data_IF_901496444041
#
_entry.id   IF_901496444041
#
_cell.length_a   1.000
_cell.length_b   1.000
_cell.length_c   1.000
_cell.angle_alpha   90.00
_cell.angle_beta   90.00
_cell.angle_gamma   90.00
#
_symmetry.space_group_name_H-M   'P 1'
#
loop_
_entity.id
_entity.type
_entity.pdbx_description
1 polymer ?
#
# COMPACT_ATOMS: atom_id res chain seq x y z
N UNK A 1 -14.41 7.96 7.76
CA UNK A 1 -13.83 8.02 6.99
C UNK A 1 -13.08 6.91 6.72
N UNK A 2 -12.81 6.75 5.44
CA UNK A 2 -11.90 5.57 4.75
C UNK A 2 -10.31 6.23 5.25
N UNK A 3 -9.52 5.50 5.41
CA UNK A 3 -8.15 5.93 5.28
C UNK A 3 -7.81 4.44 4.14
N UNK A 4 -7.03 4.55 2.84
CA UNK A 4 -6.16 3.71 2.54
C UNK A 4 -5.21 4.15 2.01
N UNK A 5 -3.84 2.80 2.25
CA UNK A 5 -2.81 2.79 2.52
C UNK A 5 -2.26 1.78 1.10
N UNK A 6 -1.25 2.32 0.48
CA UNK A 6 -0.76 1.47 -0.54
C UNK A 6 1.19 1.43 -0.85
N UNK A 7 1.30 0.58 -0.62
CA UNK A 7 2.39 -0.35 -1.30
C UNK A 7 2.55 -1.03 -2.60
N UNK A 8 3.02 0.25 -3.38
CA UNK A 8 2.82 0.12 -5.23
C UNK A 8 3.69 -1.16 -5.64
N UNK A 9 4.65 -1.76 -4.88
CA UNK A 9 5.37 -2.88 -5.03
C UNK A 9 4.27 -4.28 -5.88
N UNK A 10 5.13 -4.93 -6.87
CA UNK A 10 4.32 -5.83 -7.20
C UNK A 10 4.06 -6.89 -6.27
N UNK A 11 4.87 -7.19 -4.71
CA UNK A 11 4.61 -8.01 -4.01
C UNK A 11 4.23 -7.14 -3.42
N UNK A 12 3.54 -5.90 -3.32
CA UNK A 12 2.91 -4.41 -2.24
C UNK A 12 1.68 -5.13 -2.22
N UNK A 13 0.59 -4.16 -1.37
CA UNK A 13 -0.78 -4.62 -0.76
C UNK A 13 -1.51 -3.19 -1.20
N UNK A 14 -2.72 -3.31 -0.81
CA UNK A 14 -3.89 -2.10 -0.94
C UNK A 14 -4.25 -2.38 0.71
N UNK A 15 -4.22 -1.70 1.80
CA UNK A 15 -5.31 -1.85 2.49
C UNK A 15 -5.73 -0.54 2.97
N UNK A 16 -7.33 -0.94 3.60
CA UNK A 16 -8.13 -0.15 3.74
C UNK A 16 -8.53 0.00 5.53
N UNK A 17 -8.62 0.93 6.24
CA UNK A 17 -8.79 1.26 7.83
C UNK A 17 -10.37 2.38 7.62
N UNK A 18 -11.12 1.69 8.11
CA UNK A 18 -12.01 2.73 9.15
C UNK A 18 -12.18 3.71 10.37
N UNK A 19 -12.43 4.90 10.11
CA UNK A 19 -12.43 5.14 11.69
C UNK A 19 -12.91 4.03 12.85
N UNK A 20 -13.67 3.13 12.53
CA UNK A 20 -14.26 2.02 13.30
C UNK A 20 -14.06 0.79 12.66
N UNK A 21 -14.10 -0.48 13.10
CA UNK A 21 -14.20 -1.51 12.35
C UNK A 21 -12.78 -2.48 11.56
N UNK A 22 -13.16 -3.40 11.26
CA UNK A 22 -11.42 -4.01 11.10
C UNK A 22 -11.13 -3.79 9.69
N UNK A 23 -9.81 -3.43 9.54
CA UNK A 23 -9.42 -3.37 8.56
C UNK A 23 -9.42 -4.32 7.28
N UNK A 24 -9.38 -4.14 5.64
CA UNK A 24 -9.22 -5.02 4.65
C UNK A 24 -8.16 -5.03 3.94
N UNK A 25 -7.75 -6.48 3.29
CA UNK A 25 -6.36 -6.45 2.97
C UNK A 25 -6.32 -7.04 1.25
N UNK A 26 -5.98 -6.27 0.05
CA UNK A 26 -5.43 -7.18 -0.84
C UNK A 26 -4.61 -6.83 -1.18
N UNK A 27 -3.52 -8.00 -1.72
CA UNK A 27 -2.05 -8.11 -2.01
C UNK A 27 -2.33 -7.55 -3.32
N UNK A 28 -1.32 -6.49 -3.92
CA UNK A 28 -1.50 -6.14 -4.87
C UNK A 28 -1.68 -6.45 -6.24
N UNK A 29 -3.06 -6.95 -7.41
CA UNK A 29 -3.24 -7.86 -8.07
C UNK A 29 -2.12 -7.91 -9.20
N UNK A 30 -1.49 -9.36 -9.61
CA UNK A 30 -0.62 -9.45 -10.74
C UNK A 30 -1.13 -10.95 -11.41
N UNK A 31 -1.00 -10.63 -12.45
CA UNK A 31 -1.31 -12.15 -13.20
C UNK A 31 0.52 -11.88 -13.93
N UNK A 32 0.66 -13.29 -14.13
CA UNK A 32 1.84 -14.09 -14.64
C UNK A 32 1.43 -14.30 -16.14
N UNK A 33 2.10 -13.75 -17.19
CA UNK A 33 2.45 -13.70 -18.57
C UNK A 33 3.07 -14.83 -18.75
N UNK A 34 2.59 -15.88 -19.46
CA UNK A 34 3.42 -16.84 -20.16
C UNK A 34 4.47 -16.03 -21.39
N UNK A 35 5.69 -16.61 -21.69
CA UNK A 35 6.12 -16.37 -22.92
C UNK A 35 7.66 -16.98 -22.87
N UNK A 36 8.70 -16.93 -23.52
CA UNK A 36 10.24 -17.40 -23.52
C UNK A 36 10.57 -17.10 -22.38
N UNK A 37 10.74 -16.00 -21.03
CA UNK A 37 11.03 -16.37 -19.72
C UNK A 37 9.02 -15.80 -19.61
N UNK A 38 8.69 -16.05 -18.20
CA UNK A 38 7.50 -15.82 -17.83
C UNK A 38 7.96 -14.45 -16.94
N UNK A 39 6.75 -13.98 -17.28
CA UNK A 39 6.99 -12.42 -16.39
C UNK A 39 5.25 -12.24 -15.54
N UNK A 40 5.71 -11.41 -13.95
CA UNK A 40 4.72 -10.89 -13.24
C UNK A 40 4.44 -9.61 -13.76
N UNK A 41 2.95 -9.57 -14.34
CA UNK A 41 2.80 -7.75 -14.23
C UNK A 41 1.72 -7.39 -13.38
N UNK A 42 1.43 -5.95 -13.18
CA UNK A 42 0.26 -5.68 -12.75
C UNK A 42 -1.17 -6.11 -13.56
N UNK A 43 -2.31 -6.52 -12.76
CA UNK A 43 -3.47 -6.81 -13.19
C UNK A 43 -4.59 -5.42 -12.83
N UNK A 44 -4.38 -4.20 -14.23
CA UNK A 44 -4.59 -2.82 -13.49
C UNK A 44 -6.54 -2.69 -13.60
N UNK A 45 -6.71 -3.52 -14.78
CA UNK A 45 -8.61 -3.17 -14.53
C UNK A 45 -8.88 -4.04 -12.66
N UNK A 46 -8.06 -4.76 -11.91
CA UNK A 46 -8.50 -5.41 -10.70
C UNK A 46 -8.06 -4.50 -9.66
N UNK A 47 -6.69 -3.62 -10.14
CA UNK A 47 -6.35 -2.42 -9.51
C UNK A 47 -7.75 -1.68 -8.90
N UNK A 48 -7.63 -1.25 -10.30
CA UNK A 48 -9.14 0.13 -10.03
C UNK A 48 -10.50 -0.80 -9.69
N UNK A 49 -10.74 -2.10 -9.88
CA UNK A 49 -11.72 -2.82 -8.71
C UNK A 49 -11.57 -2.63 -7.73
N UNK A 50 -10.44 -2.76 -6.74
CA UNK A 50 -9.99 -2.99 -5.70
C UNK A 50 -10.35 -1.25 -4.93
N UNK A 51 -10.06 -0.56 -5.77
CA UNK A 51 -10.13 1.13 -5.49
C UNK A 51 -11.72 1.34 -5.31
N UNK A 52 -12.65 0.95 -6.83
CA UNK A 52 -13.83 1.29 -6.50
C UNK A 52 -14.40 0.92 -5.29
N UNK A 53 -14.56 -1.02 -4.74
CA UNK A 53 -14.84 -1.56 -3.62
C UNK A 53 -14.50 -0.24 -2.38
N UNK A 54 -13.23 0.57 -2.47
CA UNK A 54 -13.22 1.32 -1.04
C UNK A 54 -13.87 2.45 -1.28
N UNK A 55 -14.28 3.40 -2.41
CA UNK A 55 -15.49 4.13 -2.71
C UNK A 55 -16.45 3.64 -2.21
N UNK A 56 -17.20 2.33 -2.38
CA UNK A 56 -18.47 1.99 -2.44
C UNK A 56 -19.28 1.92 -0.83
N UNK A 57 -18.08 2.83 -0.41
CA UNK A 57 -18.54 2.38 1.07
C UNK A 57 -19.15 3.44 1.50
N UNK A 58 -20.24 3.46 3.15
CA UNK A 58 -21.12 4.44 3.36
C UNK A 58 -19.98 5.98 3.89
N UNK A 59 -19.13 5.96 3.92
CA UNK A 59 -17.98 7.19 3.77
C UNK A 59 -18.06 7.33 1.75
N UNK A 60 -18.46 8.29 1.84
CA UNK A 60 -18.38 8.95 0.55
C UNK A 60 -16.94 9.72 0.70
N UNK A 61 -16.03 9.79 2.15
CA UNK A 61 -14.78 10.29 2.56
C UNK A 61 -13.86 8.89 2.45
N UNK A 62 -12.63 9.83 1.51
CA UNK A 62 -11.58 8.99 1.96
C UNK A 62 -9.97 9.46 2.00
N UNK A 63 -9.32 9.10 2.44
CA UNK A 63 -7.56 9.58 2.15
C UNK A 63 -6.90 8.56 1.79
N UNK A 64 -6.19 8.53 0.80
CA UNK A 64 -4.89 7.82 0.32
C UNK A 64 -3.85 7.93 0.41
N UNK A 65 -2.89 7.27 1.43
CA UNK A 65 -1.71 7.15 1.13
C UNK A 65 -1.23 5.99 0.17
N UNK A 66 -0.23 6.72 -0.54
CA UNK A 66 0.68 6.19 -1.49
C UNK A 66 2.40 6.04 -1.01
N UNK A 67 2.96 4.70 -1.13
CA UNK A 67 4.20 4.68 -0.72
C UNK A 67 5.41 5.77 -2.15
N UNK A 68 5.76 6.69 -1.29
CA UNK A 68 6.94 7.05 -2.70
C UNK A 68 8.31 7.02 -2.25
N UNK A 69 9.08 6.29 -3.57
CA UNK A 69 10.45 5.91 -2.99
C UNK A 69 11.35 6.58 -4.53
N UNK A 70 12.81 7.43 -4.43
CA UNK A 70 12.96 7.59 -5.30
C UNK A 70 14.52 6.62 -5.46
N UNK A 71 14.97 6.80 -6.60
CA UNK A 71 15.49 5.49 -7.26
C UNK A 71 17.12 5.47 -6.64
N UNK A 72 17.71 4.73 -6.17
CA UNK A 72 18.84 5.32 -5.09
C UNK A 72 20.40 4.52 -6.05
N UNK A 73 21.36 4.45 -5.81
CA UNK A 73 22.79 3.97 -6.93
C UNK A 73 22.32 2.67 -6.43
N UNK A 74 23.15 1.53 -7.26
CA UNK A 74 22.96 0.12 -6.88
C UNK A 74 21.83 -0.79 -6.55
N UNK A 75 20.84 0.00 -6.94
CA UNK A 75 19.22 -1.00 -7.21
C UNK A 75 19.17 -1.88 -8.45
N UNK A 76 18.68 -2.69 -8.42
CA UNK A 76 18.12 -3.68 -9.64
C UNK A 76 17.31 -2.83 -10.70
N UNK A 77 17.65 -2.68 -11.76
CA UNK A 77 16.92 -1.85 -12.83
C UNK A 77 15.53 -2.30 -13.09
N UNK A 78 15.24 -3.28 -13.24
CA UNK A 78 14.34 -4.15 -13.13
C UNK A 78 13.16 -4.05 -12.07
N UNK A 79 13.66 -4.82 -10.61
CA UNK A 79 12.69 -4.09 -9.50
C UNK A 79 12.57 -2.70 -9.60
N UNK A 80 13.72 -1.63 -10.44
CA UNK A 80 13.36 0.17 -9.83
C UNK A 80 12.46 0.29 -11.08
N UNK A 81 12.50 -0.19 -12.06
CA UNK A 81 11.33 0.20 -13.30
C UNK A 81 10.17 -0.87 -12.48
N UNK A 82 10.17 -1.99 -12.23
CA UNK A 82 8.65 -2.47 -12.09
C UNK A 82 8.01 -1.37 -10.93
N UNK A 83 8.60 -0.76 -9.76
CA UNK A 83 7.87 -0.53 -8.89
C UNK A 83 7.53 1.07 -9.54
N UNK A 84 8.51 1.59 -9.95
CA UNK A 84 7.96 2.35 -10.52
C UNK A 84 6.51 2.70 -12.00
N UNK A 85 6.71 1.83 -12.73
CA UNK A 85 5.61 1.29 -12.89
C UNK A 85 4.39 1.03 -12.19
N UNK A 86 4.31 0.75 -10.76
CA UNK A 86 3.13 0.42 -10.49
C UNK A 86 2.85 1.44 -9.10
N UNK A 87 3.44 2.31 -8.94
CA UNK A 87 3.79 3.39 -8.60
C UNK A 87 2.96 4.74 -9.38
N UNK A 88 3.41 4.63 -10.92
CA UNK A 88 2.61 5.30 -11.89
C UNK A 88 1.34 5.02 -12.07
N UNK A 89 0.98 3.59 -11.92
CA UNK A 89 -0.18 2.99 -11.99
C UNK A 89 -1.23 3.35 -10.92
N UNK A 90 -0.94 3.11 -10.29
CA UNK A 90 -1.61 3.27 -8.60
C UNK A 90 -1.88 4.61 -8.62
N UNK A 91 -0.94 6.10 -8.88
CA UNK A 91 -1.18 7.43 -8.96
C UNK A 91 -1.75 7.69 -9.63
N UNK A 92 -2.09 7.16 -11.05
CA UNK A 92 -2.80 7.26 -12.26
C UNK A 92 -4.55 6.84 -11.98
N UNK A 93 -4.34 5.80 -11.50
CA UNK A 93 -6.02 5.21 -11.00
C UNK A 93 -6.62 5.91 -9.59
N UNK A 94 -6.07 6.31 -8.76
CA UNK A 94 -6.39 7.68 -7.39
C UNK A 94 -6.57 8.93 -8.05
N UNK A 95 -5.77 9.48 -8.58
CA UNK A 95 -6.17 10.86 -9.49
C UNK A 95 -7.31 10.50 -10.21
N UNK A 96 -7.53 9.68 -11.46
CA UNK A 96 -8.55 9.24 -12.26
C UNK A 96 -10.14 9.16 -11.59
N UNK A 97 -10.29 8.89 -10.11
CA UNK A 97 -11.24 8.78 -9.07
C UNK A 97 -11.51 9.60 -8.64
N UNK A 98 -10.52 10.82 -8.36
CA UNK A 98 -10.79 11.94 -7.95
C UNK A 98 -10.74 11.97 -6.54
N UNK A 99 -9.53 11.07 -6.01
CA UNK A 99 -9.66 10.61 -4.27
C UNK A 99 -8.76 11.39 -4.18
N UNK A 100 -8.35 11.76 -2.55
CA UNK A 100 -7.65 12.71 -1.98
C UNK A 100 -6.38 11.89 -1.31
N UNK A 101 -4.92 12.03 -2.16
CA UNK A 101 -4.03 11.48 -1.80
C UNK A 101 -2.69 12.38 -1.22
N UNK A 102 -1.78 11.50 -0.90
CA UNK A 102 -0.31 11.96 -0.42
C UNK A 102 0.41 10.99 -0.95
N UNK A 103 1.77 11.74 -1.20
CA UNK A 103 3.29 10.82 -0.94
C UNK A 103 4.09 10.77 -0.39
N UNK A 104 3.59 9.45 0.49
CA UNK A 104 4.05 9.14 1.31
C UNK A 104 5.72 8.25 1.24
N UNK A 105 6.97 8.72 2.10
CA UNK A 105 8.28 8.11 1.80
C UNK A 105 8.35 6.96 2.99
N UNK A 106 8.86 6.30 2.81
CA UNK A 106 9.28 5.09 4.12
C UNK A 106 10.16 5.67 4.91
N UNK A 107 11.32 6.71 5.08
CA UNK A 107 11.46 7.59 5.78
C UNK A 107 10.44 8.50 6.97
N UNK A 108 9.39 8.34 6.65
CA UNK A 108 8.59 9.33 7.62
C UNK A 108 7.68 8.40 8.45
N UNK A 109 7.12 7.65 7.53
CA UNK A 109 6.33 6.58 7.84
C UNK A 109 6.62 5.51 8.86
N UNK A 110 8.08 4.87 8.61
CA UNK A 110 8.40 3.90 8.93
C UNK A 110 9.52 4.62 10.55
N UNK A 111 9.90 5.75 10.70
CA UNK A 111 10.43 6.94 11.57
C UNK A 111 8.98 6.93 12.64
N UNK A 112 7.22 6.87 12.49
CA UNK A 112 6.59 7.37 13.12
C UNK A 112 6.33 6.10 14.03
N UNK A 113 6.44 4.86 13.09
CA UNK A 113 6.07 3.43 13.84
C UNK A 113 7.73 3.11 14.71
N UNK A 114 8.96 3.92 14.88
CA UNK A 114 9.70 3.59 15.20
C UNK A 114 10.68 2.15 15.12
N UNK A 115 10.10 2.12 13.78
CA UNK A 115 10.95 1.09 12.82
C UNK A 115 12.05 1.46 11.39
N UNK A 116 13.29 0.64 11.73
CA UNK A 116 14.70 0.87 11.38
C UNK A 116 15.24 0.06 10.02
N UNK A 117 15.38 0.55 9.37
CA UNK A 117 16.07 0.20 7.67
C UNK A 117 14.95 -0.41 7.02
N UNK A 118 15.43 -1.36 6.47
CA UNK A 118 14.56 -2.15 5.78
C UNK A 118 13.45 -3.13 5.96
N UNK A 119 13.83 -3.63 7.68
CA UNK A 119 13.40 -4.98 7.72
C UNK A 119 12.10 -4.91 7.76
N UNK A 120 11.93 -6.01 6.99
CA UNK A 120 10.23 -6.54 6.35
C UNK A 120 9.84 -7.53 7.61
N UNK A 121 10.27 -7.81 8.41
CA UNK A 121 9.98 -8.46 9.66
C UNK A 121 9.72 -7.19 10.41
N UNK A 122 10.34 -6.82 10.57
CA UNK A 122 9.78 -5.37 11.67
C UNK A 122 8.41 -4.47 11.58
N UNK A 123 8.32 -4.59 10.18
CA UNK A 123 6.88 -3.85 9.60
C UNK A 123 5.95 -4.93 10.10
N UNK A 124 5.75 -6.07 9.83
CA UNK A 124 5.01 -7.41 10.07
C UNK A 124 4.50 -7.02 11.41
N UNK A 125 5.90 -7.61 12.74
CA UNK A 125 5.45 -7.66 13.51
C UNK A 125 4.49 -5.92 14.22
N UNK A 126 5.19 -5.23 13.81
CA UNK A 126 4.79 -3.64 13.99
C UNK A 126 2.89 -3.77 13.69
N UNK A 127 2.77 -4.03 12.35
CA UNK A 127 1.47 -3.91 11.75
C UNK A 127 0.64 -5.54 12.23
N UNK A 128 0.99 -6.62 13.25
CA UNK A 128 0.47 -7.62 13.73
C UNK A 128 0.16 -7.06 15.50
N UNK A 129 1.08 -6.57 15.86
CA UNK A 129 0.68 -5.65 17.49
C UNK A 129 -0.88 -4.25 17.17
N UNK A 130 -1.18 -3.67 15.80
CA UNK A 130 -1.50 -2.77 16.32
C UNK A 130 -2.86 -3.58 15.02
N UNK A 131 -3.14 -4.61 14.53
CA UNK A 131 -4.16 -4.95 14.14
C UNK A 131 -4.30 -6.81 14.44
N UNK A 132 -4.31 -6.46 15.40
CA UNK A 132 -4.32 -8.58 15.89
C UNK A 132 -5.28 -9.50 14.72
N UNK A 133 -6.68 -8.90 14.43
CA UNK A 133 -7.35 -9.65 13.61
C UNK A 133 -6.87 -9.66 12.08
N UNK A 134 -5.65 -8.72 11.49
CA UNK A 134 -5.22 -9.38 10.42
C UNK A 134 -4.97 -10.59 9.97
N UNK A 135 -4.67 -10.87 8.63
CA UNK A 135 -3.76 -11.95 8.12
C UNK A 135 -2.84 -11.55 7.99
N UNK A 136 -1.43 -11.64 8.91
CA UNK A 136 -0.10 -11.53 8.66
C UNK A 136 0.61 -12.46 9.22
N UNK A 137 0.06 -14.16 8.90
CA UNK A 137 0.97 -14.72 9.70
C UNK A 137 2.19 -15.21 8.78
N UNK A 138 2.09 -14.82 7.40
CA UNK A 138 3.21 -15.17 6.39
C UNK A 138 4.17 -14.73 6.10
N UNK A 139 5.29 -15.03 6.23
CA UNK A 139 6.38 -14.09 5.67
C UNK A 139 6.37 -13.52 4.28
N UNK A 140 5.44 -13.87 3.21
CA UNK A 140 4.85 -13.09 2.17
C UNK A 140 4.14 -11.97 2.49
N UNK A 141 3.77 -11.55 3.33
CA UNK A 141 2.33 -10.48 3.89
C UNK A 141 3.04 -9.54 4.31
N UNK A 142 4.32 -9.34 4.09
CA UNK A 142 4.76 -7.96 4.37
C UNK A 142 4.39 -6.80 3.46
N UNK A 143 4.13 -7.10 1.90
CA UNK A 143 3.69 -5.70 1.66
C UNK A 143 2.23 -5.49 2.49
N UNK A 144 1.47 -6.55 2.79
CA UNK A 144 0.07 -6.00 3.86
C UNK A 144 0.62 -5.46 4.53
N UNK A 145 1.43 -6.05 5.50
CA UNK A 145 2.01 -5.50 6.72
C UNK A 145 2.27 -3.46 6.00
N UNK A 146 3.31 -3.12 5.75
CA UNK A 146 3.54 -2.35 5.29
C UNK A 146 2.42 -1.16 4.37
N UNK A 147 1.44 -1.63 4.05
CA UNK A 147 -0.06 -0.67 3.34
C UNK A 147 -0.78 -0.42 4.50
N UNK A 148 -0.80 -1.68 5.25
CA UNK A 148 -1.71 -1.43 6.85
C UNK A 148 -1.14 -0.09 7.71
N UNK A 149 -0.26 -0.12 7.86
CA UNK A 149 1.24 0.81 8.71
C UNK A 149 1.25 1.94 7.74
N UNK A 150 0.76 2.31 6.29
CA UNK A 150 0.36 3.48 5.62
C UNK A 150 -0.79 3.78 5.88
N UNK A 151 -1.95 3.26 5.78
CA UNK A 151 -2.87 3.64 5.94
C UNK A 151 -2.89 4.06 7.68
N UNK A 152 -3.02 3.80 8.65
CA UNK A 152 -2.53 4.07 9.90
C UNK A 152 -1.78 5.28 10.21
N UNK A 153 -0.75 5.30 9.33
CA UNK A 153 -0.35 6.96 9.50
C UNK A 153 -0.90 7.88 8.87
N UNK A 154 -1.53 7.56 7.55
CA UNK A 154 -2.66 8.63 7.06
C UNK A 154 -3.91 9.12 8.19
N UNK A 155 -4.20 8.17 9.08
CA UNK A 155 -5.26 8.20 9.72
C UNK A 155 -4.65 9.20 11.05
N UNK A 156 -3.87 8.86 11.70
CA UNK A 156 -3.31 9.54 12.37
C UNK A 156 -2.78 10.97 12.02
N UNK A 157 -2.25 11.20 11.24
CA UNK A 157 -1.55 12.33 10.03
C UNK A 157 -3.08 13.30 10.02
N UNK A 158 -4.37 13.04 9.88
CA UNK A 158 -5.64 13.61 9.46
C UNK A 158 -5.96 14.01 10.84
N UNK A 159 -6.06 13.30 11.87
CA UNK A 159 -6.09 13.31 13.46
C UNK A 159 -5.40 14.82 13.72
N UNK A 160 -4.26 14.60 13.32
CA UNK A 160 -3.50 15.57 13.99
C UNK A 160 -3.84 17.30 13.40
N UNK A 161 -4.31 17.16 11.91
CA UNK A 161 -4.28 18.32 10.88
C UNK A 161 -5.68 19.23 11.73
N UNK A 162 -6.30 18.44 12.68
CA UNK A 162 -7.86 18.76 12.69
C UNK A 162 -7.96 19.86 13.99
#
# INVERSE_FOLDING_TARGET
>A
MMFIGIDPGLDGALAGLADSGEPWLFDTPTLTVAGAKSRRDYDIPQMRNYLMRALAGPSSNCRVGIESIHSMPKQGISSTFNFGKGFGIWLGLVVALRMPYELITPQIWKKHFYLRGSDKEASRLKASQLFPSSDLTLKKHHGRAEALLIAEYCRWRYNEER
#
